data_IF_798394672183
#
_entry.id   IF_798394672183
#
_cell.length_a   1.000
_cell.length_b   1.000
_cell.length_c   1.000
_cell.angle_alpha   90.00
_cell.angle_beta   90.00
_cell.angle_gamma   90.00
#
_symmetry.space_group_name_H-M   'P 1'
#
loop_
_entity.id
_entity.type
_entity.pdbx_description
1 polymer ?
#
# COMPACT_ATOMS: atom_id res chain seq x y z
N UNK A 1 -8.59 -9.56 -1.34
CA UNK A 1 -7.76 -9.31 -0.11
C UNK A 1 -7.12 -11.03 0.45
N UNK A 2 -7.97 -11.76 0.80
CA UNK A 2 -7.82 -12.71 1.14
C UNK A 2 -6.88 -14.32 0.19
N UNK A 3 -7.75 -14.13 -0.71
CA UNK A 3 -7.16 -14.66 -1.91
C UNK A 3 -5.42 -14.27 -2.19
N UNK A 4 -5.34 -13.26 -2.28
CA UNK A 4 -4.04 -12.40 -2.39
C UNK A 4 -3.05 -13.26 -1.23
N UNK A 5 -3.48 -12.69 -0.16
CA UNK A 5 -2.81 -13.00 1.02
C UNK A 5 -2.51 -14.46 1.10
N UNK A 6 -3.42 -15.78 0.67
CA UNK A 6 -3.13 -17.50 0.12
C UNK A 6 -2.12 -17.49 -1.14
N UNK A 7 -2.47 -16.85 -1.45
CA UNK A 7 -1.73 -17.25 -2.94
C UNK A 7 0.18 -16.43 -3.03
N UNK A 8 0.31 -15.12 -2.27
CA UNK A 8 1.17 -14.83 -1.95
C UNK A 8 2.23 -14.73 -0.79
N UNK A 9 1.11 -15.66 0.46
CA UNK A 9 1.97 -15.84 1.37
C UNK A 9 3.25 -14.46 2.39
N UNK A 10 2.61 -12.92 2.49
CA UNK A 10 3.53 -12.44 2.74
C UNK A 10 3.83 -12.39 3.78
N UNK A 11 4.88 -11.73 4.11
CA UNK A 11 5.55 -11.24 5.41
C UNK A 11 4.50 -10.34 6.42
N UNK A 12 4.15 -9.29 5.55
CA UNK A 12 3.47 -8.42 5.97
C UNK A 12 2.47 -7.69 4.35
N UNK A 13 1.43 -6.65 5.40
CA UNK A 13 0.42 -6.30 4.57
C UNK A 13 0.37 -4.97 5.24
N UNK A 14 0.12 -3.78 3.63
CA UNK A 14 -0.05 -2.72 3.72
C UNK A 14 -1.56 -2.06 3.29
N UNK A 15 -2.32 -1.53 3.97
CA UNK A 15 -3.54 -1.23 3.26
C UNK A 15 -3.83 0.34 3.52
N UNK A 16 -4.08 0.42 2.22
CA UNK A 16 -3.93 2.33 2.11
C UNK A 16 -5.06 3.14 2.06
N UNK A 17 -5.84 2.58 3.06
CA UNK A 17 -7.13 3.24 3.53
C UNK A 17 -8.66 3.23 2.20
N UNK A 18 -9.07 3.27 3.25
CA UNK A 18 -10.90 3.13 2.62
C UNK A 18 -11.60 1.93 3.33
N UNK A 19 -12.50 1.59 3.90
CA UNK A 19 -12.70 0.46 4.29
C UNK A 19 -11.65 0.12 5.46
N UNK A 20 -11.63 0.90 6.38
CA UNK A 20 -10.28 0.69 7.54
C UNK A 20 -10.53 -0.89 8.19
N UNK A 21 -11.65 -0.99 8.22
CA UNK A 21 -12.13 -2.02 9.15
C UNK A 21 -11.90 -3.68 8.13
N UNK A 22 -11.50 -3.56 7.08
CA UNK A 22 -11.10 -4.71 6.22
C UNK A 22 -9.85 -4.98 6.28
N UNK A 23 -9.04 -4.07 6.69
CA UNK A 23 -7.71 -4.18 7.04
C UNK A 23 -7.32 -5.34 8.48
N UNK A 24 -8.14 -4.64 9.38
CA UNK A 24 -8.62 -5.74 10.86
C UNK A 24 -9.11 -7.11 10.95
N UNK A 25 -10.07 -6.88 9.88
CA UNK A 25 -10.63 -8.43 9.37
C UNK A 25 -9.28 -9.44 8.78
N UNK A 26 -8.24 -8.52 8.02
CA UNK A 26 -7.30 -9.72 7.36
C UNK A 26 -6.00 -9.47 8.75
N UNK A 27 -6.03 -8.61 9.40
CA UNK A 27 -5.26 -8.74 10.71
C UNK A 27 -5.85 -10.40 11.49
N UNK A 28 -6.85 -10.18 12.13
CA UNK A 28 -7.82 -11.22 12.75
C UNK A 28 -7.45 -12.66 11.77
N UNK A 29 -7.91 -12.82 10.81
CA UNK A 29 -7.51 -13.87 9.86
C UNK A 29 -6.38 -14.55 10.11
N UNK A 30 -5.32 -13.93 9.58
CA UNK A 30 -3.89 -13.69 9.27
C UNK A 30 -3.16 -13.31 10.68
N UNK A 31 -3.15 -13.89 12.04
CA UNK A 31 -2.37 -12.96 13.36
C UNK A 31 -0.95 -13.31 13.10
N UNK A 32 -0.23 -14.45 11.98
CA UNK A 32 1.28 -13.92 12.02
C UNK A 32 1.48 -13.28 10.97
N UNK A 33 0.66 -12.39 10.28
CA UNK A 33 1.00 -11.26 9.16
C UNK A 33 0.94 -10.09 9.68
N UNK A 34 1.47 -9.36 9.99
CA UNK A 34 1.11 -8.04 10.47
C UNK A 34 1.14 -6.79 9.25
N UNK A 35 -0.13 -6.38 9.76
CA UNK A 35 -0.94 -5.47 9.37
C UNK A 35 -0.41 -4.12 9.21
N UNK A 36 -0.31 -3.45 8.06
CA UNK A 36 -0.04 -1.76 7.86
C UNK A 36 -0.93 -0.99 7.77
N UNK A 37 -1.46 0.00 8.33
CA UNK A 37 -2.59 0.47 7.72
C UNK A 37 -3.34 1.85 7.67
N UNK A 38 -3.24 2.60 6.90
CA UNK A 38 -3.48 4.47 7.08
C UNK A 38 -5.35 4.80 6.83
N UNK A 39 -5.70 5.25 7.40
CA UNK A 39 -7.36 5.73 7.01
C UNK A 39 -7.27 6.43 5.42
N UNK A 40 -8.51 6.52 4.93
CA UNK A 40 -8.96 7.07 3.91
C UNK A 40 -9.80 7.92 4.17
N UNK A 41 -10.25 8.77 3.07
CA UNK A 41 -11.13 9.86 2.92
C UNK A 41 -12.91 8.99 3.51
N UNK A 42 -13.22 7.79 3.10
CA UNK A 42 -13.93 7.38 3.80
C UNK A 42 -14.32 6.68 5.26
N UNK A 43 -13.06 6.83 5.92
CA UNK A 43 -12.83 6.78 7.23
C UNK A 43 -12.80 7.64 8.29
N UNK A 44 -13.49 8.70 7.36
CA UNK A 44 -13.49 10.03 8.23
C UNK A 44 -13.59 9.97 9.74
N UNK A 45 -14.45 9.60 10.31
CA UNK A 45 -15.13 8.88 11.54
C UNK A 45 -13.33 8.59 12.65
N UNK A 46 -12.29 7.49 11.58
CA UNK A 46 -11.29 7.08 12.04
C UNK A 46 -10.34 8.52 12.50
N UNK A 47 -10.49 8.73 11.26
CA UNK A 47 -8.67 9.64 11.20
C UNK A 47 -9.24 10.77 12.69
N UNK A 48 -10.62 11.33 12.74
CA UNK A 48 -10.77 12.24 13.94
C UNK A 48 -10.04 11.30 15.40
N UNK A 49 -10.01 10.67 15.05
CA UNK A 49 -9.54 9.84 16.73
C UNK A 49 -8.00 9.45 16.92
N UNK A 50 -7.36 8.72 16.41
CA UNK A 50 -6.28 7.94 16.64
C UNK A 50 -5.64 7.78 15.32
N UNK A 51 -5.97 7.88 14.41
CA UNK A 51 -4.67 6.92 13.23
C UNK A 51 -4.17 7.84 12.16
N UNK A 52 -3.34 8.21 12.33
CA UNK A 52 -2.45 9.41 11.11
C UNK A 52 -2.80 9.03 10.26
N UNK A 53 -3.02 10.02 8.78
CA UNK A 53 -3.14 9.91 7.49
C UNK A 53 -1.59 9.16 6.58
N UNK A 54 -0.91 9.97 7.17
CA UNK A 54 0.59 9.42 6.56
C UNK A 54 1.42 8.80 7.98
N UNK A 55 2.15 7.76 7.28
CA UNK A 55 3.15 6.65 8.31
C UNK A 55 3.70 6.69 7.08
N UNK A 56 4.87 6.64 7.90
CA UNK A 56 6.83 6.71 7.28
C UNK A 56 7.22 5.73 8.38
N UNK A 57 7.89 4.73 8.05
CA UNK A 57 8.68 3.75 8.76
C UNK A 57 9.12 2.73 8.41
N UNK A 58 10.20 1.82 9.11
CA UNK A 58 10.56 0.84 8.18
C UNK A 58 9.67 -0.45 8.19
N UNK A 59 9.57 -1.09 7.34
CA UNK A 59 8.80 -2.50 6.96
C UNK A 59 9.66 -3.74 6.60
N UNK A 60 9.59 -5.26 7.09
CA UNK A 60 10.37 -5.82 6.39
C UNK A 60 12.07 -4.64 5.88
N UNK A 61 11.97 -4.27 6.60
CA UNK A 61 13.94 -3.74 6.35
C UNK A 61 14.09 -2.42 5.70
N UNK A 62 12.42 -2.10 4.71
CA UNK A 62 12.96 -1.09 4.05
C UNK A 62 11.78 0.46 4.32
N UNK A 63 11.76 1.29 4.32
CA UNK A 63 11.25 2.64 4.72
C UNK A 63 10.46 2.97 4.15
N UNK A 64 9.37 3.07 4.02
CA UNK A 64 8.07 2.84 3.61
C UNK A 64 6.73 4.29 3.79
N UNK A 65 6.92 4.96 2.79
CA UNK A 65 6.24 6.34 3.11
C UNK A 65 4.38 5.36 2.38
N UNK A 66 3.53 6.20 3.74
CA UNK A 66 2.65 5.24 3.58
C UNK A 66 1.38 6.76 3.74
N UNK A 67 0.22 6.46 2.49
CA UNK A 67 -0.95 7.69 2.58
C UNK A 67 -1.84 6.56 2.25
N UNK A 68 -3.55 7.17 2.40
CA UNK A 68 -4.23 7.49 1.63
C UNK A 68 -4.29 7.93 0.35
N UNK A 69 -3.58 9.36 0.22
CA UNK A 69 -3.01 9.88 -1.13
C UNK A 69 -4.30 11.39 -1.42
N UNK A 70 -5.35 11.09 -0.72
CA UNK A 70 -6.29 12.14 -0.85
C UNK A 70 -5.94 13.60 -0.12
N UNK A 71 -5.39 13.52 0.73
CA UNK A 71 -4.52 15.01 1.09
C UNK A 71 -3.36 15.60 0.29
N UNK A 72 -3.07 14.54 0.02
CA UNK A 72 -1.90 14.75 -1.23
C UNK A 72 -2.07 15.24 -2.58
N UNK A 73 -3.51 15.48 -2.71
CA UNK A 73 -4.32 15.67 -4.39
C UNK A 73 -3.75 14.78 -5.48
N UNK A 74 -3.88 13.42 -4.73
CA UNK A 74 -2.78 12.53 -6.32
C UNK A 74 -3.65 12.05 -7.26
N UNK A 75 -5.20 12.24 -7.47
CA UNK A 75 -6.25 12.63 -8.45
C UNK A 75 -5.88 13.95 -9.27
N UNK A 76 -4.36 14.50 -8.87
CA UNK A 76 -3.87 15.96 -9.83
C UNK A 76 -2.88 15.67 -10.28
N UNK A 77 -2.16 15.59 -9.15
CA UNK A 77 -0.37 15.33 -9.51
C UNK A 77 0.15 14.38 -8.29
N UNK A 78 1.44 13.31 -8.43
CA UNK A 78 2.19 13.08 -7.65
C UNK A 78 2.91 14.01 -6.68
N UNK A 79 3.22 15.29 -7.07
CA UNK A 79 4.48 16.24 -7.19
C UNK A 79 4.49 16.35 -5.37
N UNK A 80 3.15 16.28 -4.54
CA UNK A 80 3.41 16.98 -3.12
C UNK A 80 3.76 15.11 -2.58
N UNK A 81 3.52 14.40 -2.60
CA UNK A 81 3.71 12.83 -2.27
C UNK A 81 4.96 12.31 -2.46
N UNK A 82 5.46 12.44 -3.73
CA UNK A 82 6.69 12.25 -3.76
C UNK A 82 8.10 13.37 -2.98
N UNK A 83 7.41 14.29 -2.77
CA UNK A 83 8.02 15.15 -2.11
C UNK A 83 8.58 14.93 -0.97
N UNK A 84 7.48 14.38 -0.11
CA UNK A 84 7.10 14.61 1.31
C UNK A 84 7.37 13.01 1.32
N UNK A 85 7.68 11.96 0.33
CA UNK A 85 8.05 10.71 0.96
C UNK A 85 9.96 10.93 0.51
N UNK A 86 10.15 11.81 -0.11
CA UNK A 86 11.43 12.13 -0.13
C UNK A 86 12.19 12.62 0.59
N UNK A 87 11.78 13.69 1.41
CA UNK A 87 11.86 14.51 2.73
C UNK A 87 11.92 13.43 3.42
N UNK A 88 11.14 12.30 3.72
CA UNK A 88 11.23 11.99 5.39
C UNK A 88 12.00 10.34 4.24
N UNK A 89 12.46 10.62 3.91
CA UNK A 89 13.52 9.32 3.50
C UNK A 89 13.72 8.29 2.74
N UNK A 90 12.04 8.04 2.45
CA UNK A 90 11.65 6.53 2.20
C UNK A 90 11.67 6.40 0.77
N UNK A 91 11.83 4.88 0.48
CA UNK A 91 12.48 4.27 -0.90
C UNK A 91 11.00 3.87 -1.30
N UNK A 92 10.17 3.90 -0.80
CA UNK A 92 8.62 3.84 -1.85
C UNK A 92 7.59 4.48 -0.90
N UNK A 93 7.20 5.14 -2.05
CA UNK A 93 6.00 6.07 -1.93
C UNK A 93 4.58 5.07 -1.96
N UNK A 94 3.84 4.82 -1.14
CA UNK A 94 2.59 4.16 -1.38
C UNK A 94 1.34 4.96 -1.09
N UNK A 95 0.14 4.53 -2.11
CA UNK A 95 -0.43 5.59 -2.44
C UNK A 95 -1.65 4.93 -2.92
N UNK A 96 -3.10 5.11 -2.18
CA UNK A 96 -4.74 4.54 -2.66
C UNK A 96 -5.25 6.01 -3.89
N UNK A 97 -6.45 5.73 -2.88
CA UNK A 97 -7.67 7.07 -3.51
C UNK A 97 -7.80 6.76 -5.03
N UNK A 98 -6.93 6.69 -5.98
CA UNK A 98 -7.35 7.00 -7.29
C UNK A 98 -8.10 5.64 -8.07
N UNK A 99 -7.97 4.91 -6.89
CA UNK A 99 -8.33 3.40 -7.80
C UNK A 99 -7.73 2.73 -9.02
N UNK A 100 -6.77 3.33 -9.47
CA UNK A 100 -5.81 3.19 -10.76
C UNK A 100 -4.57 2.24 -10.27
N UNK A 101 -4.19 1.52 -10.61
CA UNK A 101 -2.88 0.41 -10.34
C UNK A 101 -1.79 1.21 -11.20
N UNK A 102 -0.82 1.51 -10.27
CA UNK A 102 0.13 2.16 -10.53
C UNK A 102 1.60 2.23 -10.10
N UNK A 103 2.52 1.36 -10.83
CA UNK A 103 3.99 1.06 -10.01
C UNK A 103 5.16 1.19 -11.08
N UNK A 104 5.86 2.07 -10.74
CA UNK A 104 7.02 2.63 -11.45
C UNK A 104 8.31 3.27 -10.89
N UNK A 105 9.35 3.34 -11.00
CA UNK A 105 10.62 3.83 -10.70
C UNK A 105 10.82 5.12 -10.72
N UNK A 106 11.12 6.36 -9.54
CA UNK A 106 11.21 7.12 -10.48
C UNK A 106 13.11 7.87 -10.64
N UNK A 107 14.00 8.46 -11.34
CA UNK A 107 14.81 8.03 -12.30
C UNK A 107 15.92 8.74 -10.41
N UNK A 108 15.54 9.12 -9.16
CA UNK A 108 16.61 8.79 -7.98
C UNK A 108 16.31 7.91 -7.45
N UNK A 109 15.57 6.54 -7.75
CA UNK A 109 15.82 5.28 -7.73
C UNK A 109 14.15 5.17 -6.27
N UNK A 110 13.55 6.51 -6.14
CA UNK A 110 11.84 5.77 -5.33
C UNK A 110 11.04 5.18 -6.17
N UNK A 111 10.74 4.08 -5.60
CA UNK A 111 9.91 3.60 -6.01
C UNK A 111 7.90 3.95 -5.69
N UNK A 112 7.41 3.98 -6.63
CA UNK A 112 5.74 4.25 -6.61
C UNK A 112 4.65 3.28 -6.71
N UNK A 113 4.08 3.00 -5.79
CA UNK A 113 3.13 2.21 -5.53
C UNK A 113 2.01 2.31 -5.65
N UNK A 114 0.44 2.59 -6.13
CA UNK A 114 -0.64 2.32 -6.08
C UNK A 114 -1.29 0.79 -6.28
N UNK A 115 -1.64 0.02 -5.33
CA UNK A 115 -2.43 -1.50 -5.66
C UNK A 115 -3.66 -1.57 -6.98
N UNK A 116 -4.06 -0.14 -6.54
CA UNK A 116 -5.38 -0.35 -7.71
C UNK A 116 -6.85 -0.50 -6.33
N UNK A 117 -7.43 -0.94 -6.67
CA UNK A 117 -9.01 -1.27 -5.94
C UNK A 117 -8.96 -2.62 -5.89
N UNK A 118 -8.23 -3.41 -4.82
CA UNK A 118 -8.63 -4.95 -4.49
C UNK A 118 -9.64 -5.39 -4.20
N UNK A 119 -11.06 -4.91 -4.28
CA UNK A 119 -12.23 -5.30 -3.65
C UNK A 119 -13.30 -5.88 -5.22
N UNK A 120 -13.25 -5.08 -6.47
CA UNK A 120 -13.60 -5.29 -7.46
C UNK A 120 -13.60 -6.75 -8.63
N UNK A 121 -14.33 -7.00 -9.53
CA UNK A 121 -14.07 -7.78 -10.28
C UNK A 121 -12.98 -7.62 -11.08
N UNK A 122 -11.89 -8.04 -11.42
CA UNK A 122 -10.66 -7.61 -12.05
C UNK A 122 -9.82 -6.57 -10.74
N UNK A 123 -10.24 -6.80 -10.07
CA UNK A 123 -9.11 -6.30 -8.47
C UNK A 123 -7.71 -6.21 -8.68
N UNK A 124 -6.73 -5.48 -8.21
CA UNK A 124 -5.41 -5.67 -8.44
C UNK A 124 -4.99 -5.30 -6.72
N UNK A 125 -3.71 -5.94 -6.24
CA UNK A 125 -2.91 -5.46 -5.42
C UNK A 125 -1.38 -5.62 -5.62
N UNK A 126 -0.68 -4.96 -4.88
CA UNK A 126 0.89 -4.50 -5.67
C UNK A 126 1.67 -5.54 -4.28
N UNK A 127 2.44 -5.99 -5.39
CA UNK A 127 3.92 -7.21 -4.48
C UNK A 127 4.72 -6.32 -4.69
N UNK A 128 5.54 -6.25 -3.61
CA UNK A 128 6.69 -5.74 -3.14
C UNK A 128 7.77 -6.67 -2.69
N UNK A 129 8.66 -6.81 -3.07
CA UNK A 129 10.43 -8.13 -2.72
C UNK A 129 10.94 -7.22 -2.24
N UNK A 130 11.42 -7.42 -0.79
CA UNK A 130 12.65 -6.89 -0.32
C UNK A 130 13.91 -7.91 0.56
N UNK A 131 14.73 -7.56 -0.08
CA UNK A 131 16.50 -8.23 0.72
C UNK A 131 17.40 -6.96 1.06
N UNK A 132 17.67 -7.46 2.50
CA UNK A 132 18.80 -6.66 2.48
C UNK A 132 18.55 -5.24 2.90
N UNK A 133 17.44 -4.84 3.10
CA UNK A 133 17.04 -3.14 3.31
C UNK A 133 16.72 -2.54 2.13
N UNK A 134 16.87 -3.53 0.89
CA UNK A 134 16.47 -2.76 -0.77
C UNK A 134 15.30 -3.45 -1.44
N UNK A 135 14.39 -2.66 -2.25
CA UNK A 135 13.49 -3.29 -3.07
C UNK A 135 14.08 -3.73 -3.86
N UNK A 136 14.04 -5.15 -4.52
CA UNK A 136 14.65 -5.91 -5.56
C UNK A 136 13.38 -6.12 -6.39
N UNK A 137 12.11 -5.54 -5.82
CA UNK A 137 11.18 -5.98 -7.09
C UNK A 137 9.39 -5.10 -7.00
N UNK A 138 9.18 -4.82 -7.91
CA UNK A 138 7.67 -3.93 -6.75
C UNK A 138 6.88 -4.16 -8.21
N UNK A 139 5.27 -4.55 -8.36
CA UNK A 139 4.71 -5.10 -9.84
C UNK A 139 3.10 -5.02 -9.05
N UNK A 140 2.43 -4.49 -10.20
CA UNK A 140 0.70 -5.01 -9.67
C UNK A 140 0.53 -6.94 -10.18
N UNK A 141 -0.30 -7.17 -9.24
CA UNK A 141 -0.75 -8.31 -9.57
C UNK A 141 -2.47 -8.67 -9.68
N UNK A 142 -2.78 -9.05 -10.99
CA UNK A 142 -4.33 -8.74 -10.92
C UNK A 142 -4.77 -9.66 -10.10
N UNK A 143 -6.24 -10.12 -10.19
CA UNK A 143 -7.11 -11.45 -9.95
C UNK A 143 -6.59 -12.72 -10.66
N UNK A 144 -6.98 -12.58 -12.00
CA UNK A 144 -6.45 -13.62 -12.67
C UNK A 144 -5.11 -14.27 -12.39
N UNK A 145 -3.78 -13.50 -12.03
CA UNK A 145 -2.30 -13.96 -11.87
C UNK A 145 -2.41 -14.42 -10.45
N UNK A 146 -3.41 -14.12 -10.11
CA UNK A 146 -3.37 -14.97 -8.23
C UNK A 146 -4.12 -15.63 -8.08
N UNK A 147 -4.85 -16.54 -9.31
CA UNK A 147 -5.61 -17.51 -9.17
C UNK A 147 -4.66 -18.53 -10.06
N UNK A 148 -3.60 -18.44 -10.84
CA UNK A 148 -2.65 -19.29 -11.14
C UNK A 148 -1.63 -19.67 -9.98
N UNK A 149 -1.41 -18.40 -9.01
CA UNK A 149 -0.38 -18.42 -8.05
C UNK A 149 -1.15 -19.85 -6.73
N UNK A 150 -2.56 -20.10 -6.67
CA UNK A 150 -2.97 -20.72 -5.66
C UNK A 150 -3.09 -22.24 -6.57
#
# INVERSE_FOLDING_TARGET
MRRAVNAVKPQAIVHLGDHFDDGETVAQEFPHIRVHQVPGNCDAWRMMRYEPAVKCYDVCGVRLFMTHGHEHHVKQTLMRLLQDARAMGAKAALYGHTHLADCHREEDGLWVLNPGACGSTGGSVGLMETEKGEIISARILKNPDLEEML
#
